data_IF_367449416444
#
_entry.id   IF_367449416444
#
_cell.length_a   1.000
_cell.length_b   1.000
_cell.length_c   1.000
_cell.angle_alpha   90.00
_cell.angle_beta   90.00
_cell.angle_gamma   90.00
#
_symmetry.space_group_name_H-M   'P 1'
#
loop_
_entity.id
_entity.type
_entity.pdbx_description
1 polymer ?
#
# COMPACT_ATOMS: atom_id res chain seq x y z
N UNK A 1 -5.00 -23.75 8.73
CA UNK A 1 -4.59 -23.67 9.96
C UNK A 1 -3.00 -23.37 9.98
N UNK A 2 -2.07 -24.21 9.64
CA UNK A 2 -0.77 -24.21 9.43
C UNK A 2 -0.57 -22.97 8.77
N UNK A 3 -0.55 -22.50 7.83
CA UNK A 3 -0.23 -21.69 6.69
C UNK A 3 -0.73 -20.72 7.62
N UNK A 4 -1.76 -20.40 8.20
CA UNK A 4 -1.89 -19.08 8.92
C UNK A 4 -0.53 -18.66 10.20
N UNK A 5 -0.50 -19.87 10.83
CA UNK A 5 0.37 -20.17 11.46
C UNK A 5 2.14 -19.81 11.40
N UNK A 6 2.35 -20.63 10.26
CA UNK A 6 3.97 -20.32 9.61
C UNK A 6 3.89 -18.81 9.14
N UNK A 7 2.57 -17.89 8.66
CA UNK A 7 3.04 -16.66 8.41
C UNK A 7 2.94 -15.45 9.73
N UNK A 8 2.60 -16.00 10.94
CA UNK A 8 2.84 -15.33 11.94
C UNK A 8 3.87 -15.88 12.82
N UNK A 9 4.29 -17.07 13.04
CA UNK A 9 5.25 -17.21 13.61
C UNK A 9 6.54 -17.60 13.45
N UNK A 10 6.89 -17.56 11.98
CA UNK A 10 8.02 -18.11 11.21
C UNK A 10 8.42 -16.34 10.85
N UNK A 11 9.96 -16.07 10.65
CA UNK A 11 10.95 -14.71 10.69
C UNK A 11 10.55 -14.82 8.44
N UNK A 12 10.08 -15.92 8.18
CA UNK A 12 9.53 -15.81 6.76
C UNK A 12 8.17 -15.29 6.64
N UNK A 13 7.63 -15.35 7.67
CA UNK A 13 6.02 -14.71 7.67
C UNK A 13 5.79 -13.44 8.16
N UNK A 14 7.02 -13.04 8.84
CA UNK A 14 6.79 -11.78 9.44
C UNK A 14 7.44 -10.73 8.13
N UNK A 15 8.28 -11.37 7.31
CA UNK A 15 8.94 -10.88 6.10
C UNK A 15 7.59 -10.39 4.97
N UNK A 16 6.72 -11.89 4.56
CA UNK A 16 5.92 -11.46 4.47
C UNK A 16 4.62 -10.44 4.00
N UNK A 17 4.75 -10.60 5.60
CA UNK A 17 3.42 -9.63 6.21
C UNK A 17 3.82 -7.83 6.00
N UNK A 18 5.00 -7.68 6.04
CA UNK A 18 6.12 -6.34 6.21
C UNK A 18 5.33 -6.16 4.32
N UNK A 19 5.82 -7.20 3.35
CA UNK A 19 5.97 -7.06 2.35
C UNK A 19 4.09 -6.51 1.52
N UNK A 20 2.90 -7.48 2.21
CA UNK A 20 1.71 -7.54 1.82
C UNK A 20 1.30 -5.57 2.52
N UNK A 21 1.85 -5.38 3.54
CA UNK A 21 1.51 -4.03 4.09
C UNK A 21 2.73 -2.87 2.88
N UNK A 22 3.29 -3.00 2.79
CA UNK A 22 3.86 -2.01 2.09
C UNK A 22 3.37 -2.02 0.27
N UNK A 23 2.89 -3.58 -0.11
CA UNK A 23 2.20 -3.10 -1.17
C UNK A 23 0.57 -2.64 -1.03
N UNK A 24 0.27 -2.62 0.31
CA UNK A 24 -1.14 -2.35 0.31
C UNK A 24 -0.85 -0.30 0.88
N UNK A 25 -0.01 -0.16 1.50
CA UNK A 25 0.12 1.24 1.63
C UNK A 25 0.64 1.98 0.44
N UNK A 26 1.40 1.66 -0.59
CA UNK A 26 1.81 1.64 -1.60
C UNK A 26 0.52 2.02 -2.98
N UNK A 27 0.12 1.09 -2.55
CA UNK A 27 -1.83 1.26 -3.84
C UNK A 27 -2.69 2.28 -3.11
N UNK A 28 -2.79 2.28 -2.22
CA UNK A 28 -3.68 3.80 -1.28
C UNK A 28 -2.49 4.81 -1.75
N UNK A 29 -1.73 4.90 -1.23
CA UNK A 29 -0.87 6.04 -1.43
C UNK A 29 -1.15 6.12 -3.46
N UNK A 30 -0.50 6.02 -3.84
CA UNK A 30 -0.81 5.61 -5.21
C UNK A 30 -2.33 6.37 -5.50
N UNK A 31 -3.20 5.95 -5.27
CA UNK A 31 -4.93 6.43 -5.52
C UNK A 31 -5.03 7.65 -5.14
N UNK A 32 -4.74 7.73 -4.04
CA UNK A 32 -4.66 9.63 -3.34
C UNK A 32 -3.94 10.52 -3.70
N UNK A 33 -3.12 10.36 -4.27
CA UNK A 33 -1.87 11.00 -5.34
C UNK A 33 -2.75 11.02 -6.78
N UNK A 34 -3.09 10.65 -6.99
CA UNK A 34 -3.79 10.47 -8.46
C UNK A 34 -5.25 11.18 -8.53
N UNK A 35 -5.94 10.80 -7.43
CA UNK A 35 -7.27 11.69 -7.29
C UNK A 35 -7.28 13.08 -6.56
N UNK A 36 -6.15 13.39 -5.64
CA UNK A 36 -5.86 14.35 -5.73
C UNK A 36 -5.64 15.51 -7.08
N UNK A 37 -4.14 15.08 -7.61
CA UNK A 37 -4.12 15.22 -9.06
C UNK A 37 -5.12 15.90 -9.77
N UNK A 38 -6.27 14.83 -9.78
CA UNK A 38 -7.69 14.81 -10.96
C UNK A 38 -8.76 15.75 -10.52
N UNK A 39 -8.86 16.00 -9.17
CA UNK A 39 -9.34 17.28 -8.58
C UNK A 39 -9.00 18.50 -8.66
N UNK A 40 -7.74 18.37 -8.77
CA UNK A 40 -6.29 19.83 -9.07
C UNK A 40 -7.62 20.75 -10.23
N UNK A 41 -7.92 21.86 -10.00
CA UNK A 41 -8.54 22.99 -10.14
C UNK A 41 -7.51 23.86 -11.27
N UNK A 42 -8.08 23.34 -12.81
CA UNK A 42 -7.10 24.42 -13.54
C UNK A 42 -6.15 24.94 -13.23
N UNK A 43 -5.12 24.86 -13.28
CA UNK A 43 -4.17 25.92 -12.80
C UNK A 43 -4.01 26.73 -13.89
N UNK A 44 -4.20 27.99 -13.66
CA UNK A 44 -4.27 29.24 -14.33
C UNK A 44 -2.88 29.61 -14.63
N UNK A 45 -2.90 29.80 -16.15
CA UNK A 45 -1.23 30.09 -16.35
C UNK A 45 -1.44 31.62 -16.19
N UNK A 46 -1.01 32.33 -14.99
CA UNK A 46 -0.56 33.63 -14.71
C UNK A 46 0.76 34.34 -15.86
#
# INVERSE_FOLDING_TARGET
>A
MKALTDLFSTDYGLMSIVGIAMMVVGIIAFAIVIRRKMNEPPRDPQ
#
